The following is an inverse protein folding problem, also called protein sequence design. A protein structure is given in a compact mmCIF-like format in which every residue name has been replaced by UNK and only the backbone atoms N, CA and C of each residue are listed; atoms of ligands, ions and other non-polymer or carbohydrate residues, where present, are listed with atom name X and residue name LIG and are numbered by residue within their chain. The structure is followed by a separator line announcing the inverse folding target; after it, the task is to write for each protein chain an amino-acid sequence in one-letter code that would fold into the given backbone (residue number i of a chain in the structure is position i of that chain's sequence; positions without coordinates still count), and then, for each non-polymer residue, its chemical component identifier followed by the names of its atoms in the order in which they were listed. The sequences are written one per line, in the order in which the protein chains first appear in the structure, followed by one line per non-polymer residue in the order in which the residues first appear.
data_IF_946429739641
#
_entry.id   IF_946429739641
#
_cell.length_a   1.000
_cell.length_b   1.000
_cell.length_c   1.000
_cell.angle_alpha   90.00
_cell.angle_beta   90.00
_cell.angle_gamma   90.00
#
_symmetry.space_group_name_H-M   'P 1'
#
loop_
_entity.id
_entity.type
_entity.pdbx_description
1 polymer ?
#
# COMPACT_ATOMS: atom_id res chain seq x y z
N UNK A 1 -13.00 -42.00 13.48
CA UNK A 1 -13.35 -40.64 12.97
C UNK A 1 -12.13 -39.45 13.12
N UNK A 2 -11.40 -39.14 11.71
CA UNK A 2 -10.55 -38.87 11.91
C UNK A 2 -10.64 -37.33 10.54
N UNK A 3 -11.04 -36.29 10.73
CA UNK A 3 -11.07 -35.60 9.55
C UNK A 3 -11.43 -33.83 10.32
N UNK A 4 -10.37 -33.48 11.12
CA UNK A 4 -10.48 -31.86 11.29
C UNK A 4 -9.07 -31.48 11.78
N UNK A 5 -7.90 -32.09 11.46
CA UNK A 5 -6.67 -30.97 11.21
C UNK A 5 -6.67 -30.58 10.10
N UNK A 6 -6.51 -31.37 8.65
CA UNK A 6 -5.48 -30.66 7.81
C UNK A 6 -6.30 -29.65 6.88
N UNK A 7 -7.48 -29.12 7.23
CA UNK A 7 -8.68 -28.36 6.02
C UNK A 7 -7.73 -26.87 6.78
N UNK A 8 -7.19 -27.04 8.47
CA UNK A 8 -7.23 -25.60 9.23
C UNK A 8 -5.59 -25.05 8.41
N UNK A 9 -4.79 -26.29 8.27
CA UNK A 9 -3.51 -25.84 8.06
C UNK A 9 -3.37 -25.28 6.07
N UNK A 10 -4.26 -25.78 5.29
CA UNK A 10 -4.41 -25.24 3.54
C UNK A 10 -5.12 -23.88 3.86
N UNK A 11 -5.95 -24.07 4.95
CA UNK A 11 -6.77 -22.36 5.25
C UNK A 11 -5.66 -21.06 5.38
N UNK A 12 -5.05 -21.91 6.34
CA UNK A 12 -4.34 -20.72 7.09
C UNK A 12 -2.80 -20.46 6.05
N UNK A 13 -2.47 -20.91 5.19
CA UNK A 13 -1.36 -21.20 4.44
C UNK A 13 -1.89 -20.49 3.21
N UNK A 14 -3.04 -20.52 2.65
CA UNK A 14 -3.74 -19.38 1.92
C UNK A 14 -4.04 -18.45 2.32
N UNK A 15 -4.35 -17.55 3.44
CA UNK A 15 -4.63 -16.66 3.98
C UNK A 15 -2.89 -15.92 4.08
N UNK A 16 -2.43 -16.72 4.58
CA UNK A 16 -1.01 -16.31 4.28
C UNK A 16 0.10 -15.92 2.84
N UNK A 17 -0.65 -16.70 1.84
CA UNK A 17 -0.26 -16.24 0.91
C UNK A 17 -1.17 -14.91 0.28
N UNK A 18 -1.80 -14.71 0.53
CA UNK A 18 -3.30 -13.64 0.46
C UNK A 18 -2.52 -12.63 1.02
N UNK A 19 -2.36 -12.57 2.06
CA UNK A 19 -1.94 -11.56 2.44
C UNK A 19 -0.50 -10.75 2.31
N UNK A 20 0.69 -11.71 1.82
CA UNK A 20 1.76 -11.43 0.70
C UNK A 20 1.38 -11.11 -0.25
N UNK A 21 0.47 -11.18 -1.07
CA UNK A 21 0.45 -10.47 -2.12
C UNK A 21 -0.51 -9.18 -2.43
N UNK A 22 -0.94 -9.37 -0.73
CA UNK A 22 -1.81 -7.73 -0.86
C UNK A 22 -0.59 -6.79 -0.44
N UNK A 23 0.23 -7.03 0.78
CA UNK A 23 1.56 -6.47 1.10
C UNK A 23 2.12 -6.15 0.14
N UNK A 24 2.80 -6.91 -0.86
CA UNK A 24 3.37 -6.93 -2.10
C UNK A 24 2.89 -5.80 -2.91
N UNK A 25 1.31 -6.20 -3.12
CA UNK A 25 0.53 -5.25 -4.37
C UNK A 25 0.32 -3.52 -3.65
N UNK A 26 0.62 -3.19 -2.09
CA UNK A 26 0.50 -2.06 -1.50
C UNK A 26 1.84 -1.62 -1.64
N UNK A 27 2.83 -2.11 -1.14
CA UNK A 27 4.44 -1.47 -1.21
C UNK A 27 4.66 -1.38 -2.90
N UNK A 28 4.53 -2.17 -3.93
CA UNK A 28 4.52 -1.79 -5.13
C UNK A 28 3.57 -0.06 -5.59
N UNK A 29 2.66 -0.26 -5.03
CA UNK A 29 1.69 1.47 -5.67
C UNK A 29 2.61 2.22 -5.07
N UNK A 30 2.61 2.14 -3.11
CA UNK A 30 3.44 3.20 -3.04
C UNK A 30 4.71 3.45 -3.49
N UNK A 31 5.21 2.53 -4.02
CA UNK A 31 6.34 2.84 -4.82
C UNK A 31 6.58 3.26 -6.02
N UNK A 32 5.53 3.06 -6.94
CA UNK A 32 5.29 3.84 -7.85
C UNK A 32 4.39 5.00 -7.89
N UNK A 33 3.88 5.14 -7.18
CA UNK A 33 3.32 6.72 -6.76
C UNK A 33 4.41 7.85 -6.31
N UNK A 34 5.42 7.10 -5.14
CA UNK A 34 6.84 7.94 -4.87
C UNK A 34 7.62 7.97 -6.37
N UNK A 35 7.49 7.23 -6.84
CA UNK A 35 8.47 7.98 -8.30
C UNK A 35 7.78 8.48 -9.42
N UNK A 36 7.01 8.48 -9.35
CA UNK A 36 6.01 9.73 -10.14
C UNK A 36 6.46 10.94 -9.35
N UNK A 37 6.08 11.02 -7.79
CA UNK A 37 6.61 12.23 -7.28
C UNK A 37 7.84 12.93 -7.29
N UNK A 38 8.63 11.67 -7.30
CA UNK A 38 10.01 12.01 -7.65
C UNK A 38 10.22 12.19 -9.23
N UNK A 39 9.88 12.17 -10.19
CA UNK A 39 9.79 12.52 -11.47
C UNK A 39 9.31 14.16 -11.56
N UNK A 40 8.79 14.54 -10.64
CA UNK A 40 7.87 15.84 -10.38
C UNK A 40 8.84 16.89 -9.67
N UNK A 41 10.22 15.90 -8.81
CA UNK A 41 10.88 16.84 -7.67
C UNK A 41 10.28 16.86 -6.37
N UNK A 42 9.30 16.16 -6.36
CA UNK A 42 9.01 16.04 -4.96
C UNK A 42 8.90 14.70 -4.00
N UNK A 43 10.02 14.70 -3.43
CA UNK A 43 10.73 13.75 -2.45
C UNK A 43 9.46 13.27 -1.12
N UNK A 44 8.75 12.23 -1.29
CA UNK A 44 8.23 11.65 -0.42
C UNK A 44 8.93 11.20 0.39
N UNK A 45 8.52 10.96 1.82
CA UNK A 45 8.74 9.99 3.14
C UNK A 45 9.16 8.62 2.96
N UNK A 46 9.94 7.85 2.89
CA UNK A 46 9.95 6.38 3.10
C UNK A 46 8.96 5.77 4.44
N UNK A 47 7.70 5.16 4.47
CA UNK A 47 7.22 4.57 5.24
C UNK A 47 5.39 4.54 4.91
N UNK A 48 4.60 3.67 4.55
CA UNK A 48 3.36 3.77 4.63
C UNK A 48 2.57 4.76 5.25
N UNK A 49 2.91 4.68 6.63
CA UNK A 49 1.90 5.66 7.35
C UNK A 49 2.38 7.31 6.78
N UNK A 50 3.84 7.77 6.68
CA UNK A 50 4.06 8.70 6.42
C UNK A 50 3.81 9.31 4.85
N UNK A 51 3.86 8.55 4.06
CA UNK A 51 3.92 8.63 2.62
C UNK A 51 2.10 9.23 2.67
N UNK A 52 1.26 8.67 3.09
CA UNK A 52 -0.06 9.15 3.26
C UNK A 52 -0.54 10.11 3.88
N UNK A 53 0.08 10.52 4.80
CA UNK A 53 -0.01 12.27 5.04
C UNK A 53 0.93 13.13 4.31
N UNK A 54 1.86 12.56 3.17
CA UNK A 54 2.55 13.76 2.39
C UNK A 54 1.93 13.65 0.94
N UNK A 55 1.45 12.74 0.57
CA UNK A 55 0.52 12.27 -0.61
C UNK A 55 -0.43 13.53 -0.60
N UNK A 56 -1.35 13.56 0.35
CA UNK A 56 -2.45 14.57 -0.33
C UNK A 56 -1.94 15.70 0.17
N UNK A 57 -0.60 16.04 0.95
CA UNK A 57 -0.28 17.31 1.37
C UNK A 57 0.62 18.07 -0.46
N UNK A 58 1.06 17.01 -0.84
CA UNK A 58 1.72 17.47 -2.08
C UNK A 58 1.01 17.65 -3.39
N UNK A 59 -0.37 16.92 -3.20
CA UNK A 59 -1.51 16.92 -4.17
C UNK A 59 -1.98 18.71 -4.41
N UNK A 60 -2.42 18.78 -2.89
CA UNK A 60 -2.79 19.86 -2.25
C UNK A 60 -1.67 21.24 -2.80
N UNK A 61 -1.05 21.15 -2.40
CA UNK A 61 0.07 22.49 -3.18
C UNK A 61 0.21 22.86 -4.41
N UNK A 62 -0.30 23.96 -4.56
CA UNK A 62 -0.03 24.40 -5.84
C UNK A 62 1.29 24.56 -6.52
N UNK A 63 1.75 25.08 -5.58
CA UNK A 63 3.82 25.38 -6.23
C UNK A 63 4.09 24.36 -6.49
N UNK A 64 3.59 22.65 -6.57
CA UNK A 64 4.38 21.84 -7.17
C UNK A 64 3.96 21.64 -8.62
N UNK A 65 5.19 21.21 -9.73
CA UNK A 65 4.66 21.43 -11.17
C UNK A 65 3.81 20.18 -11.66
N UNK A 66 3.16 20.03 -10.41
CA UNK A 66 1.82 18.22 -10.58
C UNK A 66 1.17 18.84 -11.64
N UNK A 67 0.91 18.56 -13.12
CA UNK A 67 -0.18 18.96 -13.52
C UNK A 67 -1.38 18.72 -13.20
N UNK A 68 -2.71 18.76 -13.55
CA UNK A 68 -3.73 18.56 -13.12
C UNK A 68 -4.66 16.71 -13.34
N UNK A 69 -3.97 15.96 -14.37
CA UNK A 69 -4.15 15.08 -14.48
C UNK A 69 -3.39 14.24 -13.70
N UNK A 70 -2.05 14.75 -13.26
CA UNK A 70 -1.09 13.74 -12.47
C UNK A 70 -1.71 13.96 -10.98
N UNK A 71 -2.36 15.50 -10.71
CA UNK A 71 -3.13 15.01 -8.89
C UNK A 71 -4.33 14.61 -8.83
N UNK A 72 -4.66 14.21 -10.62
CA UNK A 72 -6.14 13.11 -9.95
C UNK A 72 -5.92 11.35 -10.17
N UNK A 73 -4.61 11.37 -10.80
CA UNK A 73 -4.05 10.22 -10.97
C UNK A 73 -3.46 9.82 -9.72
N UNK A 74 -2.64 10.57 -9.37
CA UNK A 74 -2.26 10.36 -7.89
C UNK A 74 -3.66 10.27 -6.84
N UNK A 75 -4.30 11.01 -6.37
CA UNK A 75 -5.54 10.79 -5.57
C UNK A 75 -6.62 9.61 -5.83
N UNK A 76 -6.88 9.29 -7.36
CA UNK A 76 -7.30 7.90 -7.53
C UNK A 76 -6.25 6.44 -7.23
N UNK A 77 -4.89 6.22 -6.81
CA UNK A 77 -4.10 5.67 -6.94
C UNK A 77 -3.96 5.50 -5.33
N UNK A 78 -4.26 6.48 -4.48
CA UNK A 78 -4.01 6.57 -3.28
C UNK A 78 -5.72 6.36 -2.68
N UNK A 79 -6.55 6.38 -3.27
CA UNK A 79 -8.42 5.73 -3.03
C UNK A 79 -8.12 4.72 -3.15
N UNK A 80 -7.47 3.88 -3.95
CA UNK A 80 -7.30 2.08 -4.37
C UNK A 80 -6.51 1.94 -3.25
N UNK A 81 -5.44 2.46 -2.75
CA UNK A 81 -4.66 1.74 -1.61
C UNK A 81 -5.26 1.78 -0.85
N UNK A 82 -6.14 2.86 -0.53
CA UNK A 82 -6.93 3.25 0.93
C UNK A 82 -8.35 1.99 1.39
N UNK A 83 -8.64 1.59 -0.20
CA UNK A 83 -9.71 0.91 0.13
C UNK A 83 -8.81 -0.56 -0.01
N UNK A 84 -7.85 -0.90 -0.51
CA UNK A 84 -7.32 -2.07 -0.44
C UNK A 84 -7.24 -2.24 1.01
N UNK A 85 -6.68 -1.80 2.12
CA UNK A 85 -6.24 -1.50 3.50
C UNK A 85 -7.95 -1.39 3.93
N UNK A 86 -9.07 -0.93 4.02
CA UNK A 86 -10.16 -0.97 4.05
C UNK A 86 -10.93 -1.93 4.29
N UNK A 87 -10.68 -2.85 3.10
CA UNK A 87 -11.28 -4.25 3.01
C UNK A 87 -10.50 -5.16 3.78
N UNK A 88 -9.64 -4.75 4.69
CA UNK A 88 -8.93 -5.97 5.60
C UNK A 88 -8.27 -5.38 6.59
N UNK A 89 -9.51 -4.73 7.52
CA UNK A 89 -9.66 -4.46 8.65
C UNK A 89 -8.41 -5.85 9.59
N UNK A 90 -7.49 -5.70 9.68
CA UNK A 90 -6.52 -5.96 11.15
C UNK A 90 -5.11 -5.14 10.16
N UNK A 91 -4.84 -3.91 11.45
CA UNK A 91 -3.68 -3.40 11.25
C UNK A 91 -2.17 -4.46 11.36
N UNK A 92 -2.06 -4.75 9.77
CA UNK A 92 -0.46 -5.53 9.52
C UNK A 92 0.19 -4.60 9.78
N UNK A 93 0.39 -3.74 10.71
CA UNK A 93 1.84 -3.27 11.07
C UNK A 93 2.53 -4.09 11.94
N UNK A 94 3.42 -4.87 11.50
CA UNK A 94 4.73 -5.27 12.30
C UNK A 94 5.63 -6.80 11.52
N UNK A 95 5.14 -7.15 10.04
CA UNK A 95 6.35 -8.20 9.69
C UNK A 95 6.83 -8.10 8.34
N UNK A 96 8.07 -6.62 8.89
CA UNK A 96 8.77 -6.35 7.80
C UNK A 96 10.28 -6.47 8.50
N UNK A 97 10.48 -7.31 9.27
CA UNK A 97 12.05 -7.92 9.51
C UNK A 97 12.58 -9.27 9.75
N UNK A 98 11.93 -10.54 9.69
CA UNK A 98 12.03 -11.72 9.62
C UNK A 98 11.60 -12.32 9.62
N UNK A 99 11.58 -12.54 8.09
CA UNK A 99 11.79 -13.72 7.00
C UNK A 99 13.32 -13.69 6.63
N UNK A 100 14.21 -14.62 6.82
CA UNK A 100 15.48 -14.44 6.06
C UNK A 100 14.93 -15.40 4.60
#
# INVERSE_FOLDING_TARGET
MQQSKAKNKQTLQTLHRVRDQMIGTRTRLINQMRAFCLEYGIALRQGAGLFKLDLPQAIEDPTNDLSPAMRKLLANLFADLRQLEQGSDAPQQSCRRTCR
#
